data_IF_141557499647
#
_entry.id   IF_141557499647
#
_cell.length_a   1.000
_cell.length_b   1.000
_cell.length_c   1.000
_cell.angle_alpha   90.00
_cell.angle_beta   90.00
_cell.angle_gamma   90.00
#
_symmetry.space_group_name_H-M   'P 1'
#
loop_
_entity.id
_entity.type
_entity.pdbx_description
1 polymer ?
#
# COMPACT_ATOMS: atom_id res chain seq x y z
N UNK A 1 -14.41 -3.89 -6.03
CA UNK A 1 -13.30 -4.01 -5.40
C UNK A 1 -12.24 -4.68 -4.59
N UNK A 2 -10.72 -4.75 -5.09
CA UNK A 2 -10.55 -5.65 -3.16
C UNK A 2 -9.20 -4.18 -2.39
N UNK A 3 -9.80 -3.78 -1.43
CA UNK A 3 -8.67 -3.13 -0.83
C UNK A 3 -7.05 -3.77 -0.15
N UNK A 4 -6.49 -2.61 -0.34
CA UNK A 4 -4.83 -3.34 -0.74
C UNK A 4 -4.03 -2.37 0.05
N UNK A 5 -2.95 -2.54 1.26
CA UNK A 5 -2.57 -1.90 1.84
C UNK A 5 -0.88 -1.69 1.12
N UNK A 6 -0.18 -0.70 0.81
CA UNK A 6 1.15 -0.82 0.50
C UNK A 6 2.08 0.02 1.45
N UNK A 7 3.05 -1.34 1.39
CA UNK A 7 4.17 -0.89 2.43
C UNK A 7 5.61 0.10 1.38
N UNK A 8 5.86 0.90 1.35
CA UNK A 8 7.09 2.01 0.24
C UNK A 8 8.26 1.34 1.81
N UNK A 9 9.44 0.42 1.38
CA UNK A 9 10.28 0.10 1.88
C UNK A 9 11.97 0.77 1.36
N UNK A 10 12.61 1.70 1.53
CA UNK A 10 13.98 2.40 1.20
C UNK A 10 14.80 1.60 0.94
N UNK A 11 15.97 1.04 -0.02
CA UNK A 11 16.94 0.51 -0.07
C UNK A 11 17.65 0.21 1.29
N UNK A 12 17.80 -0.66 2.17
CA UNK A 12 18.85 -0.23 3.12
C UNK A 12 17.83 -0.61 4.43
N UNK A 13 16.71 0.11 4.48
CA UNK A 13 15.64 -0.27 6.09
C UNK A 13 15.00 -0.77 6.06
N UNK A 14 14.33 -1.26 7.35
CA UNK A 14 13.89 -2.55 7.89
C UNK A 14 12.47 -2.37 8.35
N UNK A 15 11.98 -1.00 7.75
CA UNK A 15 11.12 -0.13 8.76
C UNK A 15 10.37 0.70 7.43
N UNK A 16 8.92 0.18 7.19
CA UNK A 16 8.01 0.93 5.68
C UNK A 16 8.27 2.17 6.47
N UNK A 17 8.05 3.33 5.04
CA UNK A 17 8.57 4.73 5.64
C UNK A 17 7.26 5.41 4.68
N UNK A 18 6.36 4.44 3.98
CA UNK A 18 5.26 5.21 3.71
C UNK A 18 3.76 4.01 3.83
N UNK A 19 2.75 4.51 3.93
CA UNK A 19 1.95 3.20 3.87
C UNK A 19 0.75 4.27 2.85
N UNK A 20 0.16 3.30 1.85
CA UNK A 20 -0.83 3.75 1.30
C UNK A 20 -1.74 2.51 0.93
N UNK A 21 -3.27 3.46 1.19
CA UNK A 21 -4.81 2.33 0.40
C UNK A 21 -4.71 2.62 -0.47
N UNK A 22 -4.94 1.21 -1.31
CA UNK A 22 -4.97 1.12 -3.08
C UNK A 22 -6.04 0.44 -2.74
N UNK A 23 -6.97 0.79 -3.43
CA UNK A 23 -8.34 0.21 -4.19
C UNK A 23 -8.21 -0.25 -5.59
N UNK A 24 -8.23 -2.33 -5.79
CA UNK A 24 -7.79 -1.98 -7.01
C UNK A 24 -8.53 -3.75 -7.26
N UNK A 25 -8.96 -4.02 -8.89
CA UNK A 25 -9.48 -5.74 -8.44
C UNK A 25 -8.06 -6.66 -8.33
N UNK A 26 -7.24 -6.67 -8.49
CA UNK A 26 -6.39 -7.21 -8.45
C UNK A 26 -4.84 -6.41 -7.37
N UNK A 27 -4.13 -7.48 -6.56
CA UNK A 27 -2.78 -7.13 -6.01
C UNK A 27 -1.71 -6.57 -7.16
N UNK A 28 -1.79 -7.06 -8.38
CA UNK A 28 -0.73 -6.79 -9.46
C UNK A 28 -1.16 -5.28 -9.82
N UNK A 29 -2.45 -5.11 -9.88
CA UNK A 29 -3.39 -3.61 -9.94
C UNK A 29 -2.54 -2.68 -9.23
N UNK A 30 -3.20 -2.90 -7.92
CA UNK A 30 -2.76 -2.68 -6.52
C UNK A 30 -1.22 -1.28 -7.03
N UNK A 31 -0.28 -2.87 -7.00
CA UNK A 31 1.14 -2.45 -6.91
C UNK A 31 1.28 -1.52 -8.44
N UNK A 32 0.82 -1.29 -9.24
CA UNK A 32 0.93 -0.88 -10.20
C UNK A 32 0.82 0.74 -10.41
N UNK A 33 -0.57 0.65 -9.89
CA UNK A 33 -0.92 2.19 -9.07
C UNK A 33 -0.45 2.63 -8.57
N UNK A 34 0.64 2.16 -7.39
CA UNK A 34 0.99 2.67 -6.35
C UNK A 34 2.51 3.36 -6.83
N UNK A 35 2.96 2.26 -7.45
CA UNK A 35 4.55 1.99 -8.68
C UNK A 35 4.20 3.15 -9.19
N UNK A 36 2.92 3.88 -9.93
CA UNK A 36 3.16 5.12 -10.98
C UNK A 36 3.12 6.27 -10.12
N UNK A 37 2.93 6.38 -8.27
CA UNK A 37 3.25 7.54 -8.07
C UNK A 37 4.85 8.18 -7.57
N UNK A 38 4.96 9.22 -7.38
CA UNK A 38 6.41 10.32 -7.60
C UNK A 38 7.09 9.65 -6.12
N UNK A 39 6.14 9.73 -5.37
CA UNK A 39 6.45 8.80 -3.97
C UNK A 39 7.19 7.81 -3.78
N UNK A 40 6.62 6.42 -4.30
CA UNK A 40 7.49 5.64 -4.78
C UNK A 40 9.26 5.40 -4.73
N UNK A 41 9.21 6.46 -6.32
CA UNK A 41 10.70 6.34 -6.63
C UNK A 41 11.60 5.87 -5.46
N UNK A 42 12.10 4.83 -6.19
CA UNK A 42 13.66 4.13 -4.96
C UNK A 42 13.15 3.41 -3.95
N UNK A 43 11.64 3.24 -3.81
CA UNK A 43 11.35 1.80 -2.82
C UNK A 43 10.57 1.12 -3.08
N UNK A 44 10.81 -0.25 -2.50
CA UNK A 44 10.78 -1.44 -2.45
C UNK A 44 9.31 -1.49 -2.12
N UNK A 45 8.28 -1.51 -2.64
CA UNK A 45 7.11 -1.84 -2.45
C UNK A 45 6.21 -2.84 -2.01
N UNK A 46 5.53 -3.50 -1.33
CA UNK A 46 4.95 -4.62 -0.46
C UNK A 46 3.72 -4.19 -0.37
N UNK A 47 2.68 -5.48 -1.21
CA UNK A 47 0.86 -5.01 -1.30
C UNK A 47 1.18 -6.30 -0.20
N UNK A 48 -0.74 -5.74 0.38
CA UNK A 48 -0.84 -6.42 1.30
C UNK A 48 -2.44 -6.48 1.50
N UNK A 49 -3.08 -7.61 1.09
CA UNK A 49 -4.42 -7.60 1.29
C UNK A 49 -5.25 -7.44 2.56
N UNK A 50 -5.90 -6.01 2.46
CA UNK A 50 -6.63 -5.77 4.33
C UNK A 50 -7.90 -5.85 4.07
N UNK A 51 -8.53 -6.46 3.28
CA UNK A 51 -10.23 -6.49 3.19
C UNK A 51 -10.81 -6.19 1.96
N UNK A 52 -12.35 -6.16 1.72
CA UNK A 52 -13.01 -6.05 0.59
C UNK A 52 -13.58 -4.40 1.26
N UNK A 53 -13.71 -3.67 0.45
CA UNK A 53 -14.74 -2.81 0.42
C UNK A 53 -14.77 -1.39 -0.74
N UNK A 54 -16.19 -1.78 -1.30
CA UNK A 54 -16.30 -0.28 -2.32
C UNK A 54 -15.80 -0.33 -3.77
N UNK A 55 -16.75 0.28 -4.68
CA UNK A 55 -17.09 -0.20 -6.28
C UNK A 55 -15.65 0.98 -7.06
N UNK A 56 -15.07 1.49 -6.24
CA UNK A 56 -14.42 2.89 -6.89
C UNK A 56 -12.70 2.71 -6.96
N UNK A 57 -12.07 2.91 -7.54
CA UNK A 57 -10.53 2.68 -7.86
C UNK A 57 -10.10 3.73 -7.32
N UNK A 58 -9.83 4.03 -5.82
CA UNK A 58 -9.31 5.02 -5.31
C UNK A 58 -7.95 4.79 -4.77
N UNK A 59 -6.86 6.04 -4.36
CA UNK A 59 -5.29 5.77 -3.78
C UNK A 59 -5.96 6.48 -2.21
N UNK A 60 -5.86 6.58 -1.45
CA UNK A 60 -6.05 6.85 -0.35
C UNK A 60 -4.48 7.38 0.51
N UNK A 61 -4.52 7.96 0.40
CA UNK A 61 -3.04 8.50 1.98
C UNK A 61 -3.79 8.87 3.26
N UNK A 62 -3.48 7.63 4.00
CA UNK A 62 -3.96 8.09 5.48
C UNK A 62 -2.45 7.50 6.64
N UNK A 63 -2.22 8.84 7.25
CA UNK A 63 -1.65 8.65 8.21
C UNK A 63 -1.03 7.11 8.94
N UNK A 64 -0.35 7.01 9.44
CA UNK A 64 0.70 5.63 10.03
C UNK A 64 -0.86 4.98 11.03
N UNK A 65 -1.30 3.70 10.09
CA UNK A 65 -2.49 3.15 10.36
C UNK A 65 -1.40 1.89 11.18
N UNK A 66 -2.71 1.22 12.27
CA UNK A 66 -1.69 0.35 12.79
C UNK A 66 -2.02 -0.88 11.99
N UNK A 67 -0.88 -1.70 11.49
CA UNK A 67 -0.45 -3.16 10.87
C UNK A 67 -1.31 -4.04 11.53
N UNK A 68 -1.98 -4.64 10.92
CA UNK A 68 -2.81 -6.03 12.27
C UNK A 68 -1.33 -6.66 12.16
N UNK A 69 -0.45 -6.74 11.95
CA UNK A 69 1.13 -7.47 12.66
C UNK A 69 1.82 -6.84 13.87
N UNK A 70 0.76 -5.69 14.06
CA UNK A 70 1.98 -4.95 15.04
C UNK A 70 1.10 -4.58 16.37
N UNK A 71 0.28 -6.13 16.54
CA UNK A 71 0.28 -6.06 17.98
C UNK A 71 1.37 -6.52 18.51
N UNK A 72 2.19 -5.99 19.43
CA UNK A 72 2.78 -5.99 20.47
C UNK A 72 2.81 -4.74 21.23
#
# INVERSE_FOLDING_TARGET
>A
MEMYGIRGIPAGATIPTIAMRVQAPTAERAHALAAARPIAAGLRLEVIHIGGAQDEETVRYEGPWPWPDRAT
#
